data_IF_769522985640
#
_entry.id   IF_769522985640
#
_cell.length_a   1.000
_cell.length_b   1.000
_cell.length_c   1.000
_cell.angle_alpha   90.00
_cell.angle_beta   90.00
_cell.angle_gamma   90.00
#
_symmetry.space_group_name_H-M   'P 1'
#
loop_
_entity.id
_entity.type
_entity.pdbx_description
1 polymer ?
#
# COMPACT_ATOMS: atom_id res chain seq x y z
N UNK A 1 -2.57 -5.44 8.92
CA UNK A 1 -2.99 -4.18 7.58
C UNK A 1 -3.92 -3.94 7.85
N UNK A 2 -3.43 -2.58 7.64
CA UNK A 2 -3.77 -0.94 7.89
C UNK A 2 -4.42 -0.23 6.38
N UNK A 3 -5.36 0.22 6.85
CA UNK A 3 -6.03 1.38 5.79
C UNK A 3 -5.38 2.23 5.69
N UNK A 4 -5.01 3.30 5.31
CA UNK A 4 -4.67 4.81 5.52
C UNK A 4 -4.62 5.93 4.19
N UNK A 5 -4.63 7.08 4.91
CA UNK A 5 -4.28 7.86 3.79
C UNK A 5 -2.83 7.81 3.59
N UNK A 6 -3.04 8.87 2.35
CA UNK A 6 -1.30 9.17 1.18
C UNK A 6 -0.60 10.16 2.75
N UNK A 7 -1.26 10.64 3.23
CA UNK A 7 -0.44 11.65 4.61
C UNK A 7 -0.06 10.24 5.83
N UNK A 8 -0.83 9.34 5.97
CA UNK A 8 -0.21 8.02 6.83
C UNK A 8 1.21 7.29 6.42
N UNK A 9 0.73 6.93 4.96
CA UNK A 9 2.01 6.49 3.97
C UNK A 9 3.57 7.53 4.51
N UNK A 10 3.82 8.87 3.84
CA UNK A 10 4.25 9.75 4.26
C UNK A 10 4.91 9.92 5.55
N UNK A 11 4.51 9.17 7.11
CA UNK A 11 4.53 9.84 7.79
C UNK A 11 5.06 8.23 8.53
N UNK A 12 6.41 8.19 8.45
CA UNK A 12 7.56 7.20 8.96
C UNK A 12 7.58 6.65 10.41
N UNK A 13 6.88 7.61 11.40
CA UNK A 13 6.56 7.63 13.01
C UNK A 13 5.25 6.54 12.90
N UNK A 14 4.05 7.47 12.40
CA UNK A 14 2.85 6.48 12.09
C UNK A 14 2.94 4.75 11.79
N UNK A 15 3.88 5.01 10.67
CA UNK A 15 4.06 3.21 9.87
C UNK A 15 5.30 2.57 11.00
N UNK A 16 6.28 2.70 11.39
CA UNK A 16 6.86 2.29 12.52
C UNK A 16 5.99 2.00 14.00
N UNK A 17 4.85 3.53 14.61
CA UNK A 17 4.04 2.57 15.52
C UNK A 17 3.14 1.73 15.55
N UNK A 18 2.80 1.58 14.09
CA UNK A 18 1.87 0.54 13.73
C UNK A 18 2.19 -0.96 13.33
N UNK A 19 3.91 -0.91 13.71
CA UNK A 19 4.36 -2.15 13.08
C UNK A 19 4.43 -2.11 11.23
N UNK A 20 3.85 -1.27 10.75
CA UNK A 20 4.52 -1.36 9.57
C UNK A 20 6.00 -1.98 8.53
N UNK A 21 5.96 -2.63 7.70
CA UNK A 21 7.31 -2.79 7.47
C UNK A 21 6.84 -2.99 5.77
N UNK A 22 5.95 -3.09 5.33
CA UNK A 22 5.37 -2.93 3.73
C UNK A 22 4.40 -1.90 3.44
N UNK A 23 4.79 -1.31 2.35
CA UNK A 23 3.56 -0.21 1.94
C UNK A 23 3.20 -0.88 0.48
N UNK A 24 1.76 -0.75 0.34
CA UNK A 24 1.19 -0.99 -0.73
C UNK A 24 0.71 0.29 -1.72
N UNK A 25 0.98 0.81 -2.37
CA UNK A 25 0.88 1.97 -2.99
C UNK A 25 0.36 1.65 -4.25
N UNK A 26 -1.70 2.19 -4.17
CA UNK A 26 -2.33 1.63 -5.59
C UNK A 26 -2.73 3.20 -6.03
N UNK A 27 -1.80 3.84 -6.80
CA UNK A 27 -1.93 5.54 -7.17
C UNK A 27 -0.58 5.48 -8.24
N UNK A 28 -0.63 6.77 -9.10
CA UNK A 28 -0.44 6.89 -10.18
C UNK A 28 1.13 7.58 -10.41
N UNK A 29 2.27 7.73 -9.90
CA UNK A 29 3.27 8.18 -10.30
C UNK A 29 3.88 8.67 -8.70
N UNK A 30 3.49 7.14 -7.27
CA UNK A 30 4.20 7.95 -6.07
C UNK A 30 5.30 7.38 -5.80
N UNK A 31 6.39 8.12 -6.01
CA UNK A 31 7.57 7.15 -5.61
C UNK A 31 7.51 7.08 -3.91
N UNK A 32 8.25 5.77 -3.55
CA UNK A 32 8.77 5.23 -1.99
C UNK A 32 9.52 6.07 -1.48
N UNK A 33 8.69 7.12 -0.52
CA UNK A 33 8.84 8.09 0.48
C UNK A 33 10.33 7.89 1.55
N UNK A 34 10.17 6.31 2.05
CA UNK A 34 11.15 5.60 2.63
C UNK A 34 11.83 4.12 2.13
N UNK A 35 12.55 4.17 1.01
CA UNK A 35 12.67 2.63 0.25
C UNK A 35 13.91 2.11 1.18
N UNK A 36 14.68 2.58 2.57
CA UNK A 36 15.92 1.76 3.30
C UNK A 36 15.00 1.33 4.24
N UNK A 37 13.77 1.73 4.79
CA UNK A 37 12.90 1.52 5.98
C UNK A 37 11.65 0.49 5.79
N UNK A 38 11.53 0.51 4.31
CA UNK A 38 9.65 -0.42 4.24
C UNK A 38 10.27 -0.86 2.75
N UNK A 39 9.28 -1.97 2.45
CA UNK A 39 9.23 -2.54 1.30
C UNK A 39 8.03 -2.20 0.49
N UNK A 40 8.18 -1.57 -0.63
CA UNK A 40 7.32 -0.85 -1.38
C UNK A 40 6.50 -1.50 -2.01
N UNK A 41 5.69 -1.86 -2.31
CA UNK A 41 4.70 -2.29 -3.67
C UNK A 41 4.20 -0.67 -4.38
N UNK A 42 4.58 -0.64 -6.04
CA UNK A 42 3.79 0.77 -6.38
C UNK A 42 2.88 0.09 -7.04
N UNK A 43 1.71 0.24 -7.17
CA UNK A 43 0.77 -0.26 -8.59
C UNK A 43 -0.18 0.94 -9.59
N UNK A 44 0.48 1.69 -9.97
CA UNK A 44 0.02 2.64 -11.37
C UNK A 44 -1.07 1.83 -11.58
N UNK A 45 -2.47 2.41 -11.66
CA UNK A 45 -3.86 2.06 -11.80
C UNK A 45 -4.42 3.09 -12.44
N UNK A 46 -5.04 3.50 -13.93
CA UNK A 46 -5.56 4.28 -13.87
C UNK A 46 -7.36 4.35 -13.21
N UNK A 47 -7.34 5.57 -12.89
CA UNK A 47 -8.94 5.85 -11.86
C UNK A 47 -9.98 5.98 -13.43
N UNK A 48 -10.26 4.84 -13.64
CA UNK A 48 -11.40 5.06 -14.87
C UNK A 48 -11.96 3.54 -14.33
N UNK A 49 -13.41 3.97 -14.69
CA UNK A 49 -14.04 2.44 -14.43
C UNK A 49 -14.02 1.67 -15.31
N UNK A 50 -13.36 1.46 -16.48
CA UNK A 50 -12.87 0.23 -17.14
C UNK A 50 -11.97 -0.71 -16.52
N UNK A 51 -10.99 0.04 -15.51
CA UNK A 51 -10.04 -0.33 -14.92
C UNK A 51 -10.22 -2.00 -14.25
N UNK A 52 -10.00 -2.79 -14.47
CA UNK A 52 -10.28 -4.11 -13.62
C UNK A 52 -9.05 -4.70 -12.50
N UNK A 53 -9.58 -3.61 -11.25
CA UNK A 53 -8.92 -4.35 -10.23
C UNK A 53 -8.69 -5.27 -9.84
N UNK A 54 -9.55 -6.47 -10.18
CA UNK A 54 -9.82 -8.04 -9.68
C UNK A 54 -8.22 -8.53 -10.12
N UNK A 55 -7.45 -8.10 -11.18
CA UNK A 55 -6.57 -8.71 -11.81
C UNK A 55 -5.11 -8.42 -10.96
N UNK A 56 -5.49 -7.24 -10.12
CA UNK A 56 -4.26 -6.99 -9.42
C UNK A 56 -4.68 -7.65 -7.54
N UNK A 57 -5.82 -7.75 -7.34
CA UNK A 57 -6.17 -8.62 -5.87
C UNK A 57 -5.10 -9.66 -5.43
N UNK A 58 -4.77 -10.52 -6.51
CA UNK A 58 -4.12 -11.50 -6.31
C UNK A 58 -2.93 -10.94 -5.55
N UNK A 59 -2.41 -10.45 -6.65
CA UNK A 59 -1.16 -10.00 -6.33
C UNK A 59 -0.83 -9.19 -4.98
N UNK A 60 -1.80 -8.08 -4.95
CA UNK A 60 -2.09 -7.56 -3.22
C UNK A 60 -2.14 -8.04 -2.11
N UNK A 61 -2.99 -8.89 -1.88
CA UNK A 61 -3.32 -10.23 -1.27
C UNK A 61 -2.03 -11.19 -0.95
N UNK A 62 -0.71 -11.70 -1.98
CA UNK A 62 0.18 -11.59 -2.04
C UNK A 62 1.66 -11.58 -1.11
N UNK A 63 1.20 -10.13 -1.82
CA UNK A 63 1.89 -9.26 -1.04
C UNK A 63 1.84 -8.79 0.69
N UNK A 64 0.53 -8.71 0.60
CA UNK A 64 0.19 -8.70 2.46
C UNK A 64 0.56 -10.04 2.97
N UNK A 65 0.33 -11.01 2.70
CA UNK A 65 0.34 -12.30 3.02
C UNK A 65 2.28 -12.26 3.17
N UNK A 66 2.93 -12.10 2.51
CA UNK A 66 4.50 -12.20 2.41
C UNK A 66 4.84 -11.61 4.06
N UNK A 67 3.97 -10.28 3.82
CA UNK A 67 4.61 -9.31 4.85
C UNK A 67 4.40 -9.75 6.41
N UNK A 68 2.38 -10.73 6.22
CA UNK A 68 2.04 -11.51 7.64
C UNK A 68 3.03 -12.41 8.12
N UNK A 69 3.75 -13.15 6.93
CA UNK A 69 4.18 -14.26 7.15
C UNK A 69 5.82 -13.93 8.08
N UNK A 70 6.37 -12.76 7.63
CA UNK A 70 7.92 -11.91 8.01
C UNK A 70 7.42 -11.68 9.74
N UNK A 71 6.45 -11.24 10.55
CA UNK A 71 5.68 -11.01 11.60
C UNK A 71 5.29 -9.33 11.38
N UNK A 72 5.31 -8.64 10.12
CA UNK A 72 5.31 -7.62 9.69
C UNK A 72 3.78 -6.77 9.45
N UNK A 73 3.78 -5.48 9.29
CA UNK A 73 2.55 -5.05 8.98
C UNK A 73 2.48 -4.03 7.66
N UNK A 74 1.06 -4.38 6.64
CA UNK A 74 1.16 -3.72 5.53
C UNK A 74 0.57 -2.26 5.81
N UNK A 75 0.52 -1.40 5.20
CA UNK A 75 -0.29 -0.19 4.80
C UNK A 75 -0.43 -0.47 3.76
N UNK A 76 -1.72 -0.11 3.40
CA UNK A 76 -2.36 0.20 1.94
C UNK A 76 -3.31 1.51 1.75
N UNK A 77 -3.16 2.20 0.93
CA UNK A 77 -3.25 3.27 0.47
C UNK A 77 -3.54 3.56 -1.06
N UNK A 78 -4.59 4.41 -1.20
CA UNK A 78 -4.57 4.41 -2.43
C UNK A 78 -4.35 5.95 -2.66
N UNK A 79 -4.61 6.50 -3.77
CA UNK A 79 -4.60 8.12 -4.21
C UNK A 79 -6.00 8.71 -3.95
N UNK A 80 -6.90 8.15 -3.98
CA UNK A 80 -8.25 8.58 -3.95
C UNK A 80 -8.68 7.57 -2.46
N UNK A 81 -8.87 8.46 -1.04
CA UNK A 81 -9.31 7.95 0.06
C UNK A 81 -10.95 7.52 -0.10
N UNK A 82 -11.39 6.83 -1.38
CA UNK A 82 -12.99 7.07 -1.98
C UNK A 82 -12.85 6.37 -3.21
N UNK A 83 -12.51 4.79 -3.19
CA UNK A 83 -13.44 4.57 -3.69
C UNK A 83 -12.74 2.77 -3.31
N UNK A 84 -14.10 2.19 -3.01
CA UNK A 84 -14.41 1.08 -2.01
C UNK A 84 -13.38 0.26 -1.19
N UNK A 85 -13.70 0.95 0.41
CA UNK A 85 -13.82 -0.19 1.55
C UNK A 85 -15.31 -0.77 1.06
#
# INVERSE_FOLDING_TARGET
MFLGSFSAANNKSVLKSNNATHVLTIANSLAPVYPNDFVYKVREVADREDTNLRQYLDECINFVDKAKRHGGGVLVHCFVGTSRS
#
